data_IF_291566813155
#
_entry.id   IF_291566813155
#
_cell.length_a   1.000
_cell.length_b   1.000
_cell.length_c   1.000
_cell.angle_alpha   90.00
_cell.angle_beta   90.00
_cell.angle_gamma   90.00
#
_symmetry.space_group_name_H-M   'P 1'
#
loop_
_entity.id
_entity.type
_entity.pdbx_description
1 polymer ?
#
# COMPACT_ATOMS: atom_id res chain seq x y z
N UNK A 1 -11.75 -2.35 5.39
CA UNK A 1 -11.87 -2.24 6.35
C UNK A 1 -11.28 -1.24 6.83
N UNK A 2 -10.29 -0.17 7.33
CA UNK A 2 -10.00 0.71 8.16
C UNK A 2 -11.16 2.09 7.44
N UNK A 3 -11.05 2.27 6.38
CA UNK A 3 -11.83 3.04 5.32
C UNK A 3 -13.38 2.90 5.94
N UNK A 4 -14.09 1.89 5.70
CA UNK A 4 -15.43 1.66 6.11
C UNK A 4 -15.75 2.02 7.46
N UNK A 5 -14.53 2.07 8.67
CA UNK A 5 -14.73 2.67 10.12
C UNK A 5 -14.94 3.41 10.58
N UNK A 6 -13.86 4.23 9.44
CA UNK A 6 -13.42 5.78 9.24
C UNK A 6 -15.03 6.94 8.73
N UNK A 7 -15.47 6.11 7.67
CA UNK A 7 -17.11 6.40 6.81
C UNK A 7 -16.97 7.29 5.96
N UNK A 8 -15.38 7.30 5.40
CA UNK A 8 -15.25 8.03 4.37
C UNK A 8 -14.37 7.56 3.16
N UNK A 9 -15.12 7.40 2.09
CA UNK A 9 -13.73 7.16 0.67
C UNK A 9 -13.55 5.81 0.99
N UNK A 10 -14.83 4.27 1.13
CA UNK A 10 -14.57 2.90 1.84
C UNK A 10 -14.41 2.86 0.59
N UNK A 11 -15.06 3.05 -0.91
CA UNK A 11 -15.25 2.60 -2.45
C UNK A 11 -13.72 2.88 -2.73
N UNK A 12 -13.60 3.64 -2.65
CA UNK A 12 -11.96 4.54 -3.28
C UNK A 12 -10.73 3.52 -2.66
N UNK A 13 -10.98 3.75 -1.42
CA UNK A 13 -10.01 2.50 -0.72
C UNK A 13 -9.29 1.44 -0.93
N UNK A 14 -10.97 0.63 -0.96
CA UNK A 14 -10.69 -0.69 -1.51
C UNK A 14 -10.19 -0.53 -2.76
N UNK A 15 -10.55 0.21 -3.71
CA UNK A 15 -9.99 0.35 -5.18
C UNK A 15 -8.54 0.20 -5.25
N UNK A 16 -7.77 1.41 -4.17
CA UNK A 16 -6.81 1.64 -4.20
C UNK A 16 -5.81 0.13 -3.84
N UNK A 17 -6.44 -0.13 -2.54
CA UNK A 17 -5.66 -1.29 -2.25
C UNK A 17 -5.39 -2.39 -2.94
N UNK A 18 -7.11 -2.61 -3.85
CA UNK A 18 -6.74 -3.65 -4.86
C UNK A 18 -5.62 -3.53 -5.82
N UNK A 19 -5.71 -2.62 -6.42
CA UNK A 19 -5.18 -2.08 -7.75
C UNK A 19 -3.20 -1.18 -6.92
N UNK A 20 -2.97 -1.19 -5.93
CA UNK A 20 -1.68 -0.78 -5.67
C UNK A 20 -0.34 -1.41 -6.32
N UNK A 21 -0.91 -3.18 -6.45
CA UNK A 21 0.38 -3.79 -6.81
C UNK A 21 0.35 -4.12 -8.44
N UNK A 22 -0.41 -3.35 -8.92
CA UNK A 22 -0.90 -3.71 -10.96
C UNK A 22 0.69 -3.10 -11.32
N UNK A 23 1.29 -1.98 -10.61
CA UNK A 23 2.75 -2.13 -11.71
C UNK A 23 3.60 -2.88 -11.65
N UNK A 24 3.66 -4.05 -10.03
CA UNK A 24 4.47 -5.44 -10.28
C UNK A 24 3.93 -6.12 -11.36
N UNK A 25 2.51 -6.17 -11.44
CA UNK A 25 2.06 -7.60 -12.26
C UNK A 25 2.41 -6.73 -13.75
N UNK A 26 2.19 -5.54 -14.07
CA UNK A 26 3.07 -5.19 -15.42
C UNK A 26 4.07 -5.18 -15.40
N UNK A 27 5.15 -4.93 -14.79
CA UNK A 27 6.39 -5.29 -14.94
C UNK A 27 6.81 -6.34 -15.20
N UNK A 28 6.05 -7.93 -14.35
CA UNK A 28 6.21 -9.59 -14.57
C UNK A 28 5.88 -9.23 -15.80
N UNK A 29 4.55 -8.79 -16.68
CA UNK A 29 4.49 -9.53 -17.94
C UNK A 29 5.58 -8.86 -18.53
N UNK A 30 5.82 -7.40 -18.87
CA UNK A 30 6.66 -6.79 -19.75
C UNK A 30 7.99 -7.50 -19.60
N UNK A 31 8.89 -7.98 -18.20
CA UNK A 31 9.99 -8.69 -18.26
C UNK A 31 9.60 -10.21 -18.85
N UNK A 32 8.46 -10.78 -18.82
CA UNK A 32 8.52 -12.38 -19.70
C UNK A 32 8.53 -11.95 -20.84
N UNK A 33 7.28 -11.03 -21.43
CA UNK A 33 7.62 -10.63 -23.33
C UNK A 33 8.70 -10.24 -23.74
N UNK A 34 9.82 -9.90 -23.16
CA UNK A 34 11.14 -9.63 -23.28
C UNK A 34 12.23 -10.89 -23.03
N UNK A 35 11.75 -11.94 -22.10
CA UNK A 35 13.00 -12.79 -22.12
C UNK A 35 13.71 -12.12 -21.01
N UNK A 36 13.23 -11.18 -19.88
CA UNK A 36 14.00 -10.96 -19.20
C UNK A 36 14.66 -12.45 -17.81
N UNK A 37 15.31 -12.95 -16.97
CA UNK A 37 15.52 -13.51 -16.14
C UNK A 37 15.29 -12.56 -14.91
N UNK A 38 14.23 -13.13 -14.48
CA UNK A 38 13.98 -12.86 -12.91
C UNK A 38 14.11 -12.92 -11.81
N UNK A 39 15.04 -14.80 -12.26
CA UNK A 39 15.34 -15.31 -10.83
C UNK A 39 16.71 -14.50 -10.61
N UNK A 40 17.36 -14.13 -9.19
CA UNK A 40 18.03 -13.85 -9.11
C UNK A 40 18.68 -12.20 -9.62
N UNK A 41 18.22 -11.34 -9.86
CA UNK A 41 18.40 -10.21 -10.35
C UNK A 41 18.39 -9.02 -9.51
N UNK A 42 19.84 -9.16 -8.57
CA UNK A 42 19.24 -7.73 -7.69
C UNK A 42 18.73 -6.48 -8.54
N UNK A 43 19.35 -5.96 -9.49
CA UNK A 43 18.79 -5.22 -10.43
C UNK A 43 17.35 -4.86 -10.75
N UNK A 44 16.55 -6.18 -10.77
CA UNK A 44 15.55 -6.36 -11.32
C UNK A 44 14.31 -5.73 -9.79
N UNK A 45 14.74 -6.63 -8.92
CA UNK A 45 13.95 -6.04 -7.72
C UNK A 45 14.27 -4.58 -6.99
N UNK A 46 15.38 -3.66 -7.05
CA UNK A 46 15.93 -2.67 -7.69
C UNK A 46 14.77 -1.91 -8.83
N UNK A 47 14.56 -2.06 -9.64
CA UNK A 47 14.00 -1.76 -10.38
C UNK A 47 11.96 -1.83 -10.44
N UNK A 48 11.67 -2.85 -10.06
CA UNK A 48 10.36 -3.16 -9.50
C UNK A 48 9.95 -2.28 -8.51
N UNK A 49 11.18 -1.89 -7.42
CA UNK A 49 10.96 -1.25 -6.30
C UNK A 49 10.76 0.45 -6.36
N UNK A 50 11.29 0.91 -7.58
CA UNK A 50 11.25 2.25 -8.01
C UNK A 50 10.66 2.65 -9.21
N UNK A 51 9.71 1.69 -9.92
CA UNK A 51 8.77 2.12 -10.75
C UNK A 51 7.51 1.67 -10.70
N UNK A 52 7.11 0.25 -9.81
CA UNK A 52 5.96 -0.17 -9.76
C UNK A 52 4.88 0.82 -9.43
N UNK A 53 5.07 1.63 -8.21
CA UNK A 53 4.23 2.68 -8.00
C UNK A 53 3.75 3.76 -8.85
N UNK A 54 4.74 4.46 -9.72
CA UNK A 54 4.35 4.99 -10.51
C UNK A 54 3.78 4.59 -11.66
N UNK A 55 4.20 3.67 -12.27
CA UNK A 55 3.59 2.93 -13.19
C UNK A 55 1.95 2.38 -12.62
N UNK A 56 1.65 1.86 -11.55
CA UNK A 56 0.00 1.94 -11.51
C UNK A 56 -0.41 3.33 -11.29
N UNK A 57 0.13 4.22 -10.97
CA UNK A 57 -0.64 5.62 -10.54
C UNK A 57 -1.41 5.83 -12.01
N UNK A 58 -0.23 5.60 -13.18
CA UNK A 58 0.11 6.07 -14.67
C UNK A 58 -1.38 5.12 -15.10
N UNK A 59 -1.23 3.96 -15.39
CA UNK A 59 -2.40 2.94 -15.07
C UNK A 59 -3.97 3.41 -14.75
N UNK A 60 -3.83 3.52 -13.39
CA UNK A 60 -4.81 4.18 -13.30
C UNK A 60 -5.56 6.08 -13.79
N UNK A 61 -4.96 6.50 -13.54
CA UNK A 61 -5.02 7.74 -14.73
C UNK A 61 -5.65 7.29 -15.57
N UNK A 62 -5.42 6.60 -16.76
CA UNK A 62 -5.74 5.98 -17.94
C UNK A 62 -6.65 5.67 -18.03
N UNK A 63 -7.77 4.88 -17.04
CA UNK A 63 -8.43 3.73 -16.47
C UNK A 63 -9.54 5.18 -16.06
N UNK A 64 -9.40 6.38 -16.08
CA UNK A 64 -10.20 6.91 -15.75
C UNK A 64 -10.56 7.40 -13.96
N UNK A 65 -9.54 6.66 -13.06
CA UNK A 65 -9.89 6.55 -11.39
C UNK A 65 -9.57 8.33 -11.16
N UNK A 66 -10.08 8.12 -10.14
CA UNK A 66 -9.96 10.02 -9.58
C UNK A 66 -8.58 10.19 -8.98
N UNK A 67 -8.14 11.29 -9.53
CA UNK A 67 -6.87 12.00 -9.10
C UNK A 67 -6.27 11.32 -7.66
N UNK A 68 -6.86 11.76 -6.74
CA UNK A 68 -6.32 11.42 -5.37
C UNK A 68 -5.96 9.52 -5.33
N UNK A 69 -6.27 9.10 -5.51
CA UNK A 69 -6.45 7.53 -5.62
C UNK A 69 -4.85 7.26 -6.45
N UNK A 70 -4.73 7.68 -7.51
CA UNK A 70 -3.62 7.64 -8.62
C UNK A 70 -2.76 8.30 -7.50
N UNK A 71 -2.83 9.09 -7.19
CA UNK A 71 -2.19 9.94 -6.46
C UNK A 71 -1.48 9.04 -4.82
N UNK A 72 -2.61 8.47 -4.53
CA UNK A 72 -2.61 7.82 -3.18
C UNK A 72 -1.11 5.92 -3.43
N UNK A 73 -1.46 5.67 -4.57
CA UNK A 73 -0.59 4.78 -5.11
C UNK A 73 0.51 4.86 -6.05
N UNK A 74 0.57 6.32 -6.00
CA UNK A 74 2.17 6.71 -6.30
C UNK A 74 3.26 6.91 -5.41
N UNK A 75 2.23 7.18 -4.77
CA UNK A 75 3.08 7.60 -3.07
C UNK A 75 3.11 6.38 -1.88
N UNK A 76 2.75 5.13 -2.44
CA UNK A 76 2.32 4.02 -1.80
C UNK A 76 3.45 3.80 -0.73
N UNK A 77 4.62 4.10 -1.11
CA UNK A 77 5.77 3.65 -0.32
C UNK A 77 6.61 4.28 0.37
N UNK A 78 6.11 5.97 0.74
CA UNK A 78 6.78 6.99 1.01
C UNK A 78 6.97 6.53 2.48
N UNK A 79 6.09 6.04 3.58
CA UNK A 79 6.38 5.96 4.72
C UNK A 79 7.11 4.82 4.54
N UNK A 80 7.53 3.84 3.74
CA UNK A 80 8.66 2.58 3.85
C UNK A 80 9.97 3.63 3.87
N UNK A 81 10.03 4.44 2.75
CA UNK A 81 11.60 5.03 2.14
C UNK A 81 11.66 6.09 3.24
N UNK A 82 11.32 6.49 4.20
CA UNK A 82 11.33 7.56 4.63
C UNK A 82 11.42 9.01 4.33
N UNK A 83 10.92 9.15 3.14
CA UNK A 83 10.31 10.12 1.94
C UNK A 83 9.79 11.22 2.52
N UNK A 84 10.20 12.45 3.10
CA UNK A 84 9.09 13.34 4.08
C UNK A 84 8.23 14.43 3.26
N UNK A 85 7.41 13.81 1.98
CA UNK A 85 6.60 13.79 0.83
C UNK A 85 5.22 14.47 2.33
N UNK A 86 4.96 15.43 2.12
CA UNK A 86 3.42 16.11 2.56
C UNK A 86 2.66 15.17 1.62
N UNK A 87 1.90 13.83 2.62
CA UNK A 87 0.77 12.63 1.95
C UNK A 87 -0.37 13.73 2.45
N UNK A 88 -1.25 13.57 1.17
CA UNK A 88 -2.44 13.23 1.61
C UNK A 88 -3.08 12.34 2.34
N UNK A 89 -4.18 12.65 3.22
CA UNK A 89 -5.00 11.39 4.19
C UNK A 89 -5.22 10.57 3.70
N UNK A 90 -5.60 10.49 2.26
CA UNK A 90 -5.94 9.42 1.36
C UNK A 90 -4.94 8.72 1.27
N UNK A 91 -3.64 9.23 0.72
CA UNK A 91 -2.38 8.89 0.65
C UNK A 91 -2.22 8.15 1.75
N UNK A 92 -1.66 8.72 2.70
CA UNK A 92 -1.47 8.22 4.20
C UNK A 92 -2.00 7.40 4.56
N UNK A 93 -3.80 6.96 4.31
CA UNK A 93 -4.03 5.39 4.72
C UNK A 93 -3.37 4.40 3.95
N UNK A 94 -3.22 4.55 2.47
CA UNK A 94 -2.78 3.91 1.70
C UNK A 94 -1.40 3.21 2.16
N UNK A 95 -0.35 3.89 2.56
CA UNK A 95 0.67 3.79 2.96
C UNK A 95 1.18 3.48 4.33
N UNK A 96 0.22 3.45 4.88
CA UNK A 96 -0.09 3.13 6.57
C UNK A 96 -0.74 1.89 6.46
N UNK A 97 -1.85 1.39 5.52
CA UNK A 97 -2.05 0.05 5.62
C UNK A 97 -1.03 -1.09 5.23
N UNK A 98 -0.44 -0.08 3.91
CA UNK A 98 0.82 -1.50 3.10
C UNK A 98 2.28 -1.32 4.26
N UNK A 99 2.47 -0.75 4.96
CA UNK A 99 3.69 -0.77 5.98
C UNK A 99 3.05 -1.98 7.25
N UNK A 100 2.03 -0.92 7.42
CA UNK A 100 1.46 -2.14 8.81
C UNK A 100 1.07 -3.95 8.41
N UNK A 101 0.84 -4.07 7.03
CA UNK A 101 0.87 -5.32 5.99
C UNK A 101 1.93 -5.55 5.70
N UNK A 102 2.94 -5.23 5.55
CA UNK A 102 4.43 -6.18 5.74
C UNK A 102 4.82 -5.87 6.64
N UNK A 103 4.85 -5.54 8.30
CA UNK A 103 5.34 -6.01 8.96
C UNK A 103 4.40 -7.36 10.05
N UNK A 104 2.93 -7.65 9.79
CA UNK A 104 2.45 -7.68 10.42
C UNK A 104 2.27 -9.26 10.84
N UNK A 105 2.71 -10.03 10.10
CA UNK A 105 3.43 -11.31 10.46
C UNK A 105 4.87 -11.26 11.04
N UNK A 106 5.40 -10.43 11.32
CA UNK A 106 6.53 -10.64 11.99
C UNK A 106 6.18 -9.87 13.50
N UNK A 107 5.80 -10.62 14.46
CA UNK A 107 5.79 -10.11 15.79
C UNK A 107 6.88 -9.60 16.36
N UNK A 108 7.65 -10.60 16.13
CA UNK A 108 9.02 -9.53 17.11
C UNK A 108 10.56 -9.02 15.76
N UNK A 109 11.14 -8.27 15.93
CA UNK A 109 12.39 -7.64 15.23
C UNK A 109 12.27 -6.50 14.66
N UNK A 110 13.36 -5.79 14.72
CA UNK A 110 13.76 -4.19 14.31
C UNK A 110 12.71 -3.39 13.31
N UNK A 111 12.22 -4.63 12.42
CA UNK A 111 11.83 -3.54 11.16
C UNK A 111 10.44 -3.44 11.96
N UNK A 112 9.52 -4.50 12.66
CA UNK A 112 8.10 -4.22 13.31
C UNK A 112 8.23 -3.32 14.16
N UNK A 113 8.90 -3.22 15.01
CA UNK A 113 9.72 -2.15 15.58
C UNK A 113 9.36 -0.73 15.09
N UNK A 114 10.00 -0.50 14.51
CA UNK A 114 10.25 0.66 13.23
C UNK A 114 9.44 1.25 12.19
N UNK A 115 8.38 0.23 11.88
CA UNK A 115 6.84 0.45 11.57
C UNK A 115 5.64 1.01 12.32
N UNK A 116 5.99 0.07 13.92
CA UNK A 116 5.18 0.68 14.98
C UNK A 116 5.30 2.00 15.27
N UNK A 117 6.49 2.61 15.49
CA UNK A 117 7.18 4.33 15.55
C UNK A 117 6.52 4.65 14.72
N UNK A 118 6.50 4.55 13.20
CA UNK A 118 6.16 4.99 12.40
C UNK A 118 4.77 5.20 12.49
N UNK A 119 3.43 4.47 12.53
CA UNK A 119 2.28 4.49 12.51
C UNK A 119 1.81 4.77 13.73
N UNK A 120 2.59 5.16 15.02
CA UNK A 120 2.22 5.28 16.18
C UNK A 120 1.48 6.68 16.18
N UNK A 121 1.94 7.74 15.72
CA UNK A 121 1.25 9.11 15.56
C UNK A 121 0.73 9.98 14.32
N UNK A 122 0.13 8.47 13.28
CA UNK A 122 -0.55 8.71 12.46
C UNK A 122 -1.97 8.32 12.73
N UNK A 123 -2.49 10.12 12.18
CA UNK A 123 -4.37 9.94 12.66
C UNK A 123 -5.08 10.57 11.61
N UNK A 124 -5.72 9.57 11.15
CA UNK A 124 -6.54 10.02 9.76
C UNK A 124 -8.27 9.80 10.13
N UNK A 125 -8.55 11.67 9.84
CA UNK A 125 -9.52 12.20 9.93
C UNK A 125 -9.90 12.22 11.55
N UNK A 126 -9.41 12.39 12.27
CA UNK A 126 -9.54 12.32 14.09
C UNK A 126 -9.03 11.11 14.40
N UNK A 127 -8.72 10.14 13.98
CA UNK A 127 -8.58 8.77 14.47
C UNK A 127 -7.07 8.05 14.51
N UNK A 128 -6.44 7.82 15.58
CA UNK A 128 -5.52 6.96 15.39
C UNK A 128 -5.81 5.87 14.42
N UNK A 129 -5.12 5.94 13.38
CA UNK A 129 -4.87 4.42 12.50
C UNK A 129 -4.87 3.26 13.18
N UNK A 130 -3.53 3.26 13.94
CA UNK A 130 -3.50 2.05 14.93
C UNK A 130 -4.91 1.07 16.04
N UNK A 131 -5.43 2.41 16.48
CA UNK A 131 -6.91 1.69 17.06
C UNK A 131 -7.93 1.35 16.60
N UNK A 132 -7.87 1.97 14.86
CA UNK A 132 -9.06 1.32 13.69
C UNK A 132 -8.70 0.36 13.68
N UNK A 133 -7.10 0.01 13.36
CA UNK A 133 -7.10 -1.43 12.96
C UNK A 133 -7.17 -2.30 13.59
N UNK A 134 -6.97 -2.24 15.02
CA UNK A 134 -6.69 -3.31 16.88
C UNK A 134 -8.26 -3.67 16.41
N UNK A 135 -9.55 -2.43 16.42
CA UNK A 135 -11.01 -2.65 16.79
C UNK A 135 -11.35 -3.31 14.97
N UNK A 136 -10.86 -3.38 13.81
CA UNK A 136 -11.25 -4.22 13.36
C UNK A 136 -10.27 -5.56 12.45
N UNK A 137 -9.72 -6.26 14.00
CA UNK A 137 -8.88 -7.31 13.50
C UNK A 137 -9.63 -8.37 12.96
N UNK A 138 -10.65 -8.63 13.90
CA UNK A 138 -11.87 -9.86 13.26
C UNK A 138 -12.28 -9.65 11.51
N UNK A 139 -12.59 -8.48 11.07
CA UNK A 139 -13.09 -8.33 10.19
C UNK A 139 -11.64 -8.22 9.14
N UNK A 140 -10.89 -7.93 9.28
CA UNK A 140 -9.96 -7.77 8.78
C UNK A 140 -9.39 -9.33 8.39
N UNK A 141 -9.30 -10.30 9.02
CA UNK A 141 -8.79 -11.86 8.76
C UNK A 141 -9.93 -12.47 8.53
N UNK A 142 -11.35 -12.32 8.69
CA UNK A 142 -12.61 -12.77 8.03
C UNK A 142 -12.16 -12.16 6.39
N UNK A 143 -12.16 -11.22 6.05
CA UNK A 143 -12.31 -10.97 4.54
C UNK A 143 -10.67 -11.39 4.13
N UNK A 144 -9.59 -11.78 4.75
CA UNK A 144 -8.55 -12.46 4.51
C UNK A 144 -8.71 -13.85 3.93
N UNK A 145 -9.32 -14.61 5.00
CA UNK A 145 -9.43 -16.15 4.86
C UNK A 145 -10.94 -16.57 3.40
N UNK A 146 -11.63 -15.69 3.53
CA UNK A 146 -12.62 -15.98 2.13
C UNK A 146 -11.73 -15.22 0.81
N UNK A 147 -10.85 -14.52 1.03
CA UNK A 147 -9.78 -14.90 -0.51
C UNK A 147 -8.52 -15.64 -0.58
N UNK A 148 -8.15 -16.44 0.51
CA UNK A 148 -7.34 -17.83 0.43
C UNK A 148 -7.62 -18.63 -0.22
#
# INVERSE_FOLDING_TARGET
>A
VVAKRIGLMANEAMVAGLLHRLGNLYLLVQAQKRGVNMQDDAAWDAVVAEWHATIAAEILVQWGLPAFVAEAVDAQDALMNADHCELTPFATLLASAKLYNSVRNQQSGEEAQRAAEILAPIELWGRSFLSVVAESADEIEEVRTAIS
#
